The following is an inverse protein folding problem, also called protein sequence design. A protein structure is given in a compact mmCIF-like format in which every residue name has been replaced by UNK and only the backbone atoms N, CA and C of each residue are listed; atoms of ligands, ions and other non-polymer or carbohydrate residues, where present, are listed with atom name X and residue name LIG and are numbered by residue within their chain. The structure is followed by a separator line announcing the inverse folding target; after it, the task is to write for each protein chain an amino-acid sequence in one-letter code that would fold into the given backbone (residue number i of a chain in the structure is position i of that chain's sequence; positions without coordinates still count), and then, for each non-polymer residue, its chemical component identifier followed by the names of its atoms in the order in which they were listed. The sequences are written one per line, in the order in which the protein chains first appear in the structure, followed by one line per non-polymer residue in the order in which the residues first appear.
data_IF_726036378093
#
_entry.id   IF_726036378093
#
_cell.length_a   1.000
_cell.length_b   1.000
_cell.length_c   1.000
_cell.angle_alpha   90.00
_cell.angle_beta   90.00
_cell.angle_gamma   90.00
#
_symmetry.space_group_name_H-M   'P 1'
#
loop_
_entity.id
_entity.type
_entity.pdbx_description
1 polymer ?
#
# COMPACT_ATOMS: atom_id res chain seq x y z
N UNK A 1 15.13 -12.50 9.72
CA UNK A 1 14.08 -11.62 10.34
C UNK A 1 14.89 -11.09 11.61
N UNK A 2 15.50 -11.64 12.39
CA UNK A 2 15.50 -11.16 13.63
C UNK A 2 17.15 -10.50 13.24
N UNK A 3 18.30 -10.87 12.72
CA UNK A 3 18.84 -10.17 12.58
C UNK A 3 18.67 -9.00 11.40
N UNK A 4 17.76 -8.85 10.17
CA UNK A 4 17.82 -7.84 9.45
C UNK A 4 17.19 -6.76 10.27
N UNK A 5 15.99 -6.79 11.22
CA UNK A 5 15.70 -6.13 12.26
C UNK A 5 16.82 -5.19 13.15
N UNK A 6 17.61 -6.09 13.90
CA UNK A 6 18.65 -6.11 14.49
C UNK A 6 19.73 -5.14 13.44
N UNK A 7 20.13 -5.02 12.27
CA UNK A 7 20.30 -4.38 11.37
C UNK A 7 20.09 -3.26 11.36
N UNK A 8 18.88 -2.68 11.17
CA UNK A 8 18.35 -1.73 10.14
C UNK A 8 17.96 -1.19 11.79
N UNK A 9 18.11 -1.28 13.20
CA UNK A 9 17.60 -0.62 14.01
C UNK A 9 18.75 -0.25 14.12
N UNK A 10 20.11 -0.65 13.83
CA UNK A 10 21.55 -0.34 13.89
C UNK A 10 21.65 1.26 13.39
N UNK A 11 21.65 0.89 11.46
CA UNK A 11 21.91 1.79 10.57
C UNK A 11 20.88 3.11 11.08
N UNK A 12 19.53 2.59 11.85
CA UNK A 12 18.85 3.81 12.05
C UNK A 12 19.56 4.55 12.38
N UNK A 13 20.39 3.99 14.00
CA UNK A 13 20.83 5.04 14.89
C UNK A 13 22.32 5.47 14.37
N UNK A 14 22.86 4.81 13.65
CA UNK A 14 23.94 5.82 12.36
C UNK A 14 23.42 6.86 11.68
N UNK A 15 22.04 6.98 11.26
CA UNK A 15 21.56 7.84 10.37
C UNK A 15 21.96 7.46 8.46
N UNK A 16 21.97 6.33 8.63
CA UNK A 16 22.34 5.39 7.18
C UNK A 16 21.05 4.61 7.01
N UNK A 17 19.74 5.31 7.02
CA UNK A 17 18.70 5.02 6.67
C UNK A 17 18.58 4.21 4.95
N UNK A 18 19.53 5.28 4.46
CA UNK A 18 19.61 5.25 2.96
C UNK A 18 19.84 3.51 2.40
N UNK A 19 21.05 2.98 3.28
CA UNK A 19 21.11 1.86 3.02
C UNK A 19 20.48 0.50 3.95
N UNK A 20 19.61 0.99 3.82
CA UNK A 20 18.66 -0.04 5.04
C UNK A 20 18.20 -0.90 4.32
N UNK A 21 17.54 -0.78 3.00
CA UNK A 21 17.08 -2.29 1.76
C UNK A 21 18.46 -2.80 1.22
N UNK A 22 19.16 -2.41 0.67
CA UNK A 22 20.37 -3.02 0.28
C UNK A 22 21.21 -3.70 1.22
N UNK A 23 21.06 -3.33 2.19
CA UNK A 23 22.43 -3.98 2.97
C UNK A 23 21.60 -5.19 4.14
N UNK A 24 20.26 -5.04 4.36
CA UNK A 24 19.50 -5.74 5.01
C UNK A 24 18.88 -7.36 3.48
N UNK A 25 18.38 -6.42 2.45
CA UNK A 25 18.30 -7.52 1.61
C UNK A 25 19.50 -8.31 0.95
N UNK A 26 21.00 -7.98 1.28
CA UNK A 26 21.99 -8.26 0.71
C UNK A 26 22.58 -9.15 1.59
N UNK A 27 21.96 -9.18 3.57
CA UNK A 27 22.66 -9.87 4.93
C UNK A 27 21.36 -10.90 4.93
N UNK A 28 20.64 -10.75 4.01
CA UNK A 28 19.18 -11.71 4.01
C UNK A 28 19.68 -12.64 3.23
N UNK A 29 19.97 -12.54 1.77
CA UNK A 29 20.80 -13.55 0.77
C UNK A 29 21.55 -13.65 1.55
N UNK A 30 22.44 -13.62 2.01
CA UNK A 30 23.88 -14.31 2.32
C UNK A 30 23.24 -15.77 4.05
N UNK A 31 22.46 -14.61 4.54
CA UNK A 31 21.75 -15.58 5.47
C UNK A 31 21.09 -16.91 5.04
N UNK A 32 20.23 -16.69 4.31
CA UNK A 32 19.41 -17.83 3.15
C UNK A 32 20.44 -18.77 2.91
N UNK A 33 21.44 -18.04 2.23
CA UNK A 33 22.71 -19.14 1.88
C UNK A 33 23.16 -19.90 2.62
N UNK A 34 23.13 -19.32 3.76
CA UNK A 34 24.25 -20.26 4.88
C UNK A 34 23.85 -21.27 5.04
N UNK A 35 22.36 -20.54 5.61
CA UNK A 35 21.07 -21.72 6.56
C UNK A 35 20.42 -22.55 4.98
N UNK A 36 21.09 -23.18 4.37
CA UNK A 36 21.36 -24.04 3.27
C UNK A 36 19.73 -23.70 2.14
N UNK A 37 19.51 -22.43 2.01
CA UNK A 37 18.80 -22.04 0.59
C UNK A 37 18.89 -22.38 -0.30
N UNK A 38 18.92 -23.59 -1.33
CA UNK A 38 19.45 -23.85 -2.44
C UNK A 38 19.26 -22.09 -3.58
N UNK A 39 20.08 -22.00 -4.23
CA UNK A 39 20.11 -21.19 -4.91
C UNK A 39 19.08 -21.66 -6.47
N UNK A 40 17.75 -21.87 -6.10
CA UNK A 40 17.08 -22.02 -7.08
C UNK A 40 16.29 -20.60 -7.77
N UNK A 41 17.64 -19.49 -7.88
CA UNK A 41 17.23 -19.19 -8.91
C UNK A 41 17.46 -19.16 -10.45
N UNK A 42 15.90 -19.18 -10.82
CA UNK A 42 16.39 -19.56 -12.26
C UNK A 42 16.21 -18.24 -13.41
N UNK A 43 17.04 -17.68 -13.77
CA UNK A 43 17.26 -16.97 -15.20
C UNK A 43 16.41 -17.40 -15.82
N UNK A 44 15.20 -16.79 -16.14
CA UNK A 44 13.66 -17.53 -16.68
C UNK A 44 13.84 -16.59 -17.83
N UNK A 45 13.74 -15.16 -17.09
CA UNK A 45 13.16 -13.56 -17.66
C UNK A 45 14.54 -13.33 -18.37
N UNK A 46 13.66 -13.23 -20.67
CA UNK A 46 14.40 -13.11 -21.55
C UNK A 46 14.70 -11.26 -21.32
N UNK A 47 15.84 -10.75 -22.06
CA UNK A 47 15.84 -9.38 -22.43
C UNK A 47 14.84 -8.86 -23.32
N UNK A 48 13.96 -8.36 -22.89
CA UNK A 48 13.10 -7.89 -24.46
C UNK A 48 11.71 -6.87 -23.55
N UNK A 49 11.08 -6.44 -24.30
CA UNK A 49 10.13 -5.57 -24.06
C UNK A 49 9.08 -6.62 -23.17
N UNK A 50 8.65 -6.53 -21.82
CA UNK A 50 7.43 -7.41 -21.83
C UNK A 50 6.25 -7.49 -22.88
N UNK A 51 5.42 -8.97 -22.97
CA UNK A 51 4.62 -8.37 -23.49
C UNK A 51 3.67 -7.20 -22.98
N UNK A 52 2.92 -6.57 -23.94
CA UNK A 52 2.24 -5.88 -23.62
C UNK A 52 0.66 -5.64 -24.14
N UNK A 53 0.60 -6.98 -24.80
CA UNK A 53 -0.46 -7.01 -25.22
C UNK A 53 -1.82 -7.64 -24.44
N UNK A 54 -3.15 -6.65 -23.78
CA UNK A 54 -3.71 -7.41 -23.77
C UNK A 54 -4.31 -8.25 -23.42
N UNK A 55 -4.51 -9.28 -24.41
CA UNK A 55 -5.18 -10.28 -25.10
C UNK A 55 -4.23 -11.50 -24.70
N UNK A 56 -3.20 -11.31 -24.69
CA UNK A 56 -1.69 -12.30 -24.41
C UNK A 56 -1.66 -12.57 -22.41
N UNK A 57 -2.47 -11.84 -21.86
CA UNK A 57 -2.13 -11.13 -20.56
C UNK A 57 -4.13 -12.00 -19.67
N UNK A 58 -4.97 -11.27 -20.37
CA UNK A 58 -6.38 -11.82 -20.09
C UNK A 58 -6.97 -13.15 -20.82
N UNK A 59 -6.68 -12.84 -22.11
CA UNK A 59 -7.25 -14.18 -22.52
C UNK A 59 -6.94 -14.85 -22.97
N UNK A 60 -5.19 -15.06 -22.70
CA UNK A 60 -4.59 -17.05 -22.57
C UNK A 60 -5.18 -17.75 -21.66
N UNK A 61 -5.64 -19.45 -21.83
CA UNK A 61 -5.97 -19.74 -21.16
C UNK A 61 -4.61 -20.96 -20.82
N UNK A 62 -3.61 -20.55 -21.63
CA UNK A 62 -2.23 -21.71 -21.67
C UNK A 62 -0.88 -20.50 -21.05
N UNK A 63 -0.96 -18.83 -21.13
CA UNK A 63 0.00 -18.12 -20.74
C UNK A 63 -0.36 -17.06 -20.05
N UNK A 64 0.06 -16.13 -19.64
CA UNK A 64 -0.36 -15.03 -18.78
C UNK A 64 -0.97 -15.32 -17.76
N UNK A 65 -1.94 -14.27 -17.08
CA UNK A 65 -2.88 -14.67 -15.39
C UNK A 65 -3.80 -16.12 -15.72
N UNK A 66 -3.59 -16.58 -17.19
CA UNK A 66 -4.67 -17.73 -16.59
C UNK A 66 -5.90 -17.61 -16.65
N UNK A 67 -6.74 -16.12 -16.92
CA UNK A 67 -8.18 -16.31 -16.16
C UNK A 67 -8.95 -15.70 -17.18
N UNK A 68 -8.53 -16.22 -18.64
CA UNK A 68 -9.68 -16.27 -19.38
C UNK A 68 -10.40 -14.44 -19.64
N UNK A 69 -11.07 -14.28 -21.04
CA UNK A 69 -11.75 -12.97 -20.98
C UNK A 69 -12.42 -12.84 -20.02
N UNK A 70 -12.38 -11.58 -19.39
CA UNK A 70 -13.65 -11.29 -18.29
C UNK A 70 -14.66 -11.01 -18.84
N UNK A 71 -15.68 -11.75 -18.61
CA UNK A 71 -17.73 -11.62 -18.26
C UNK A 71 -18.16 -10.75 -17.55
N UNK A 72 -19.21 -10.58 -17.73
CA UNK A 72 -19.74 -9.88 -16.92
C UNK A 72 -19.81 -9.82 -15.49
N UNK A 73 -20.04 -11.55 -15.28
CA UNK A 73 -20.20 -11.99 -14.44
C UNK A 73 -18.67 -11.49 -13.11
N UNK A 74 -17.66 -11.28 -13.85
CA UNK A 74 -16.65 -11.00 -13.42
C UNK A 74 -16.42 -9.44 -13.19
N UNK A 75 -17.30 -8.80 -13.60
CA UNK A 75 -17.20 -7.40 -13.44
C UNK A 75 -17.84 -7.38 -12.36
N UNK A 76 -19.15 -7.36 -12.28
CA UNK A 76 -20.20 -7.93 -11.08
C UNK A 76 -19.16 -8.11 -9.82
N UNK A 77 -18.94 -9.44 -10.09
CA UNK A 77 -18.21 -10.18 -8.69
C UNK A 77 -16.97 -8.90 -7.74
N UNK A 78 -16.39 -8.51 -9.07
CA UNK A 78 -15.11 -7.55 -8.64
C UNK A 78 -15.18 -6.05 -8.26
N UNK A 79 -16.76 -5.76 -8.46
CA UNK A 79 -16.82 -4.26 -8.47
C UNK A 79 -16.95 -3.99 -7.04
N UNK A 80 -17.24 -4.81 -5.83
CA UNK A 80 -17.27 -4.31 -4.49
C UNK A 80 -15.90 -3.86 -4.35
N UNK A 81 -15.03 -5.21 -4.65
CA UNK A 81 -13.61 -4.64 -4.23
C UNK A 81 -12.97 -3.58 -4.67
N UNK A 82 -13.25 -3.25 -6.16
CA UNK A 82 -12.93 -2.03 -6.71
C UNK A 82 -13.21 -0.92 -6.24
N UNK A 83 -14.57 -0.42 -5.58
CA UNK A 83 -15.25 0.38 -4.87
C UNK A 83 -14.46 0.67 -3.70
N UNK A 84 -13.96 -0.76 -3.29
CA UNK A 84 -12.90 -0.45 -1.69
C UNK A 84 -12.10 0.13 -1.85
N UNK A 85 -11.29 -0.87 -3.04
CA UNK A 85 -9.94 -0.15 -3.58
C UNK A 85 -9.48 1.37 -4.02
N UNK A 86 -10.77 1.56 -4.42
CA UNK A 86 -11.06 3.50 -4.56
C UNK A 86 -11.17 4.42 -3.57
N UNK A 87 -12.18 3.40 -2.50
CA UNK A 87 -12.30 4.29 -1.58
C UNK A 87 -10.97 4.72 -0.70
N UNK A 88 -9.96 3.70 -0.33
CA UNK A 88 -8.78 3.61 0.00
C UNK A 88 -8.04 4.46 -0.24
N UNK A 89 -8.30 4.62 -1.65
CA UNK A 89 -6.92 5.92 -2.42
C UNK A 89 -7.24 7.32 -1.25
N UNK A 90 -8.18 7.64 -0.84
CA UNK A 90 -8.70 9.07 -0.38
C UNK A 90 -8.03 9.29 0.61
N UNK A 91 -7.98 7.99 1.99
CA UNK A 91 -7.08 8.35 3.47
C UNK A 91 -5.49 7.81 2.95
N UNK A 92 -5.52 6.98 1.94
CA UNK A 92 -4.06 6.80 1.73
C UNK A 92 -3.43 8.29 1.19
N UNK A 93 -3.56 8.73 0.06
CA UNK A 93 -3.67 10.57 -0.28
C UNK A 93 -3.52 11.29 1.11
N UNK A 94 -4.55 11.46 1.80
CA UNK A 94 -4.38 12.62 2.49
C UNK A 94 -3.34 12.30 3.33
N UNK A 95 -2.99 10.90 3.79
CA UNK A 95 -1.99 10.26 4.70
C UNK A 95 -0.64 11.15 4.37
N UNK A 96 -0.69 10.64 3.28
CA UNK A 96 0.82 10.80 2.09
C UNK A 96 1.18 12.63 2.51
N UNK A 97 0.02 13.25 1.95
CA UNK A 97 -0.21 15.01 2.32
C UNK A 97 0.31 15.01 3.22
N UNK A 98 -0.35 14.73 4.27
CA UNK A 98 -0.14 15.05 5.94
C UNK A 98 1.34 15.02 6.10
N UNK A 99 1.96 13.65 5.82
CA UNK A 99 3.34 13.45 6.03
C UNK A 99 3.98 14.21 5.62
N UNK A 100 3.67 15.17 4.42
CA UNK A 100 4.53 16.28 3.51
C UNK A 100 4.56 17.20 4.37
N UNK A 101 3.32 17.82 5.14
CA UNK A 101 2.92 19.06 5.95
C UNK A 101 4.01 19.34 6.94
N UNK A 102 4.03 17.58 7.48
CA UNK A 102 4.66 17.56 8.85
C UNK A 102 6.50 17.81 8.76
N UNK A 103 7.08 17.69 7.46
CA UNK A 103 8.18 17.26 7.76
C UNK A 103 8.50 18.50 6.19
N UNK A 104 8.16 19.39 5.49
CA UNK A 104 8.59 20.49 5.04
C UNK A 104 8.44 21.79 5.30
N UNK A 105 9.20 22.70 5.22
CA UNK A 105 9.41 23.78 5.76
C UNK A 105 7.47 24.72 5.44
N UNK A 106 7.90 25.35 6.62
CA UNK A 106 6.51 26.53 6.78
C UNK A 106 6.71 27.37 5.15
N UNK A 107 5.81 27.32 4.73
CA UNK A 107 5.79 27.83 2.87
C UNK A 107 5.93 27.28 2.02
N UNK A 108 6.08 26.07 2.02
CA UNK A 108 6.24 25.02 0.40
C UNK A 108 4.92 24.24 0.05
N UNK A 109 3.69 25.18 0.09
CA UNK A 109 2.26 25.16 -0.10
C UNK A 109 2.48 24.11 -1.53
N UNK A 110 2.81 24.98 -2.25
CA UNK A 110 3.16 24.73 -3.66
C UNK A 110 3.84 23.61 -4.51
N UNK A 111 4.59 22.89 -3.26
CA UNK A 111 5.53 21.44 -3.67
C UNK A 111 4.54 20.35 -2.29
N UNK A 112 3.21 20.31 -2.15
CA UNK A 112 2.42 19.58 -0.89
C UNK A 112 1.65 18.58 -2.07
N UNK A 113 1.42 17.60 -2.24
CA UNK A 113 0.93 16.74 -3.08
C UNK A 113 -0.69 17.27 -2.86
N UNK A 114 -1.60 17.37 -3.92
CA UNK A 114 -2.52 17.60 -4.15
C UNK A 114 -3.67 16.32 -4.14
N UNK A 115 -4.27 16.03 -3.63
CA UNK A 115 -4.95 14.89 -3.38
C UNK A 115 -6.00 14.58 -4.56
N UNK A 116 -6.46 15.53 -5.73
CA UNK A 116 -7.59 15.46 -6.49
C UNK A 116 -6.48 14.92 -7.65
N UNK A 117 -5.89 15.80 -8.08
CA UNK A 117 -4.43 15.73 -9.39
C UNK A 117 -4.24 14.28 -9.18
N UNK A 118 -4.02 14.02 -7.55
CA UNK A 118 -2.94 12.47 -7.45
C UNK A 118 -4.43 11.56 -7.55
N UNK A 119 -5.44 11.89 -7.82
CA UNK A 119 -6.80 10.46 -8.08
C UNK A 119 -6.48 10.71 -9.30
N UNK A 120 -6.90 11.54 -9.77
CA UNK A 120 -6.87 11.93 -11.22
C UNK A 120 -5.70 11.08 -12.49
N UNK A 121 -4.68 11.29 -12.03
CA UNK A 121 -3.29 10.41 -12.29
C UNK A 121 -3.90 9.04 -12.37
N UNK A 122 -3.75 8.70 -10.74
CA UNK A 122 -3.89 7.49 -10.56
C UNK A 122 -5.05 6.45 -10.42
N UNK A 123 -6.27 7.07 -11.44
CA UNK A 123 -7.12 6.31 -12.30
C UNK A 123 -6.69 6.27 -13.92
N UNK A 124 -6.55 7.11 -14.20
CA UNK A 124 -5.58 7.56 -15.68
C UNK A 124 -4.46 6.22 -15.62
N UNK A 125 -3.43 6.16 -14.82
CA UNK A 125 -2.46 4.88 -14.95
C UNK A 125 -3.33 3.68 -14.57
N UNK A 126 -3.88 3.54 -13.78
CA UNK A 126 -5.02 2.35 -13.74
C UNK A 126 -5.84 1.91 -15.11
N UNK A 127 -6.19 2.77 -15.84
CA UNK A 127 -6.80 2.59 -17.19
C UNK A 127 -5.80 2.12 -18.26
N UNK A 128 -4.66 3.07 -17.77
CA UNK A 128 -3.37 1.98 -19.17
C UNK A 128 -2.54 1.02 -18.91
N UNK A 129 -2.47 1.11 -17.52
CA UNK A 129 -2.24 -0.49 -17.16
C UNK A 129 -3.08 -1.41 -17.41
N UNK A 130 -4.17 -1.56 -16.83
CA UNK A 130 -5.28 -2.63 -17.12
C UNK A 130 -5.44 -2.69 -18.89
N UNK A 131 -5.66 -1.64 -19.18
CA UNK A 131 -5.53 -1.65 -20.89
C UNK A 131 -4.04 -2.40 -21.71
N UNK A 132 -2.93 -2.54 -21.04
CA UNK A 132 -1.54 -3.23 -21.60
C UNK A 132 -1.68 -4.65 -20.37
N UNK A 133 -2.59 -5.15 -20.15
CA UNK A 133 -2.38 -6.28 -19.30
C UNK A 133 -2.11 -6.27 -18.00
N UNK A 134 -1.81 -4.96 -17.01
CA UNK A 134 -1.52 -5.00 -16.15
C UNK A 134 -2.98 -5.42 -15.14
N UNK A 135 -2.58 -6.63 -14.03
CA UNK A 135 -3.15 -7.31 -13.17
C UNK A 135 -3.26 -6.40 -11.49
N UNK A 136 -2.20 -5.00 -11.44
CA UNK A 136 -2.24 -4.57 -9.86
C UNK A 136 -3.18 -3.24 -10.12
N UNK A 137 -3.04 -3.12 -8.75
CA UNK A 137 -3.94 -1.62 -8.34
C UNK A 137 -2.98 -0.45 -8.40
N UNK A 138 -3.42 0.52 -8.73
CA UNK A 138 -2.49 1.85 -8.62
C UNK A 138 -2.56 2.11 -7.09
N UNK A 139 -1.53 2.88 -6.81
CA UNK A 139 -1.39 3.70 -5.75
C UNK A 139 -0.35 4.47 -5.68
N UNK A 140 -0.54 5.55 -4.67
CA UNK A 140 0.61 7.02 -4.78
C UNK A 140 1.86 6.43 -4.33
N UNK A 141 1.92 5.32 -4.05
CA UNK A 141 3.75 4.61 -3.65
C UNK A 141 4.12 4.94 -2.42
N UNK A 142 3.28 5.07 -1.38
CA UNK A 142 3.41 5.89 0.01
C UNK A 142 5.07 5.48 0.79
N UNK A 143 5.54 4.22 0.26
CA UNK A 143 6.45 3.39 0.62
C UNK A 143 7.73 4.21 0.12
N UNK A 144 7.69 5.21 -1.32
CA UNK A 144 8.60 5.93 -1.98
C UNK A 144 8.01 7.82 -1.17
N UNK A 145 7.00 7.94 -1.34
CA UNK A 145 7.24 9.09 -0.83
C UNK A 145 6.89 9.70 0.57
N UNK A 146 6.76 8.71 1.69
CA UNK A 146 7.33 8.93 3.09
C UNK A 146 8.19 9.08 3.38
N UNK A 147 9.40 8.59 2.91
CA UNK A 147 10.82 8.56 3.76
C UNK A 147 11.33 9.48 2.32
N UNK A 148 10.70 9.55 1.23
CA UNK A 148 11.33 10.98 0.34
C UNK A 148 10.86 12.34 1.02
N UNK A 149 10.21 12.34 1.96
CA UNK A 149 9.22 13.41 2.55
C UNK A 149 10.36 13.93 3.65
N UNK A 150 10.11 12.86 4.51
CA UNK A 150 11.04 12.42 5.57
C UNK A 150 12.34 13.19 5.48
N UNK A 151 13.42 12.86 3.87
CA UNK A 151 14.22 13.32 4.10
C UNK A 151 14.30 14.53 3.13
N UNK A 152 13.16 15.00 3.07
CA UNK A 152 13.12 16.82 2.57
C UNK A 152 13.73 16.54 0.65
N UNK A 153 13.60 15.53 0.00
CA UNK A 153 14.12 15.52 -1.26
C UNK A 153 13.20 15.90 -2.33
N UNK A 154 13.51 16.29 -3.60
CA UNK A 154 12.31 16.78 -4.75
C UNK A 154 11.77 15.29 -5.16
N UNK A 155 10.64 14.87 -4.69
CA UNK A 155 9.62 13.74 -4.82
C UNK A 155 9.37 13.92 -6.54
N UNK A 156 9.18 14.41 -7.62
CA UNK A 156 8.95 14.59 -8.83
C UNK A 156 10.11 14.14 -9.83
N UNK A 157 11.53 14.59 -9.26
CA UNK A 157 12.67 14.20 -10.00
C UNK A 157 12.91 12.84 -9.78
N UNK A 158 12.36 12.21 -8.37
CA UNK A 158 12.99 10.99 -8.18
C UNK A 158 11.55 10.24 -8.49
N UNK A 159 10.66 10.58 -9.04
CA UNK A 159 9.70 9.59 -9.39
C UNK A 159 9.92 9.54 -11.04
N UNK A 160 10.60 10.14 -11.67
CA UNK A 160 10.80 10.47 -13.14
C UNK A 160 11.84 9.55 -13.11
N UNK A 161 13.12 9.69 -12.15
CA UNK A 161 14.37 8.94 -12.68
C UNK A 161 13.77 7.85 -11.96
N UNK A 162 13.16 6.88 -11.15
CA UNK A 162 12.44 5.71 -10.68
C UNK A 162 11.98 4.80 -11.43
N UNK A 163 10.93 5.64 -12.30
CA UNK A 163 10.15 5.15 -13.87
C UNK A 163 11.16 4.84 -14.77
N UNK A 164 11.91 5.64 -14.91
CA UNK A 164 13.19 5.47 -16.08
C UNK A 164 13.96 3.94 -15.93
N UNK A 165 14.36 4.01 -14.60
CA UNK A 165 15.25 2.86 -14.11
C UNK A 165 14.04 1.55 -14.19
N UNK A 166 12.91 1.98 -13.67
CA UNK A 166 11.57 0.49 -13.84
C UNK A 166 11.73 -0.22 -15.14
N UNK A 167 11.72 0.97 -15.81
CA UNK A 167 11.53 0.64 -17.59
C UNK A 167 13.26 -0.12 -17.89
N UNK A 168 14.38 0.20 -17.72
CA UNK A 168 15.54 -0.61 -17.81
C UNK A 168 15.26 -1.58 -17.80
N UNK A 169 14.97 -2.13 -15.54
CA UNK A 169 15.03 -3.26 -15.30
C UNK A 169 14.15 -4.06 -16.13
N UNK A 170 13.12 -3.51 -16.39
CA UNK A 170 11.84 -4.34 -17.39
C UNK A 170 12.31 -5.14 -18.24
N UNK A 171 12.82 -3.82 -19.30
CA UNK A 171 13.81 -4.70 -20.65
C UNK A 171 14.66 -5.53 -20.44
N UNK A 172 15.59 -5.11 -19.24
CA UNK A 172 16.61 -6.23 -18.86
C UNK A 172 16.05 -7.60 -18.73
N UNK A 173 15.35 -7.62 -17.61
CA UNK A 173 14.38 -8.99 -17.59
C UNK A 173 15.23 -9.73 -16.35
N UNK A 174 16.53 -10.29 -16.60
CA UNK A 174 17.53 -10.51 -15.21
C UNK A 174 17.48 -10.05 -13.99
N UNK A 175 17.34 -8.94 -13.69
CA UNK A 175 17.22 -8.68 -12.55
C UNK A 175 15.84 -8.63 -11.66
N UNK A 176 14.94 -8.91 -12.41
CA UNK A 176 13.24 -9.47 -11.39
C UNK A 176 13.54 -10.59 -10.75
N UNK A 177 14.05 -11.77 -11.68
CA UNK A 177 14.44 -12.84 -10.96
C UNK A 177 15.00 -12.72 -9.59
N UNK A 178 16.14 -11.79 -9.65
CA UNK A 178 16.49 -11.86 -8.13
C UNK A 178 15.77 -10.97 -7.34
N UNK A 179 14.66 -9.80 -7.42
CA UNK A 179 13.78 -9.10 -7.12
C UNK A 179 12.97 -10.02 -6.44
N UNK A 180 12.83 -11.05 -7.22
CA UNK A 180 11.40 -12.06 -6.60
C UNK A 180 11.89 -13.48 -5.92
N UNK A 181 13.00 -13.09 -5.75
CA UNK A 181 13.95 -14.50 -4.95
C UNK A 181 13.17 -14.37 -3.76
N UNK A 182 12.56 -15.37 -2.67
CA UNK A 182 11.50 -15.18 -1.89
C UNK A 182 12.01 -14.65 -0.41
N UNK A 183 13.32 -14.84 -0.20
CA UNK A 183 14.18 -14.25 0.69
C UNK A 183 14.16 -13.11 0.97
N UNK A 184 14.92 -12.28 -0.69
CA UNK A 184 15.04 -11.24 -0.92
C UNK A 184 14.02 -10.23 -0.76
N UNK A 185 12.74 -10.58 -1.60
CA UNK A 185 11.59 -9.90 -1.42
C UNK A 185 10.68 -9.82 0.33
N UNK A 186 11.05 -10.74 0.83
CA UNK A 186 10.24 -10.76 2.14
C UNK A 186 11.27 -9.36 3.29
N UNK A 187 12.79 -9.64 2.96
CA UNK A 187 13.33 -8.36 3.61
C UNK A 187 13.03 -7.11 3.56
N UNK A 188 13.36 -6.78 1.51
CA UNK A 188 13.16 -5.71 0.99
C UNK A 188 11.30 -5.07 1.61
N UNK A 189 10.15 -5.71 1.37
CA UNK A 189 9.36 -5.87 1.91
C UNK A 189 8.80 -5.27 3.59
N UNK A 190 9.62 -6.01 4.18
CA UNK A 190 9.55 -5.47 5.73
C UNK A 190 10.74 -4.62 6.09
N UNK A 191 11.55 -4.61 5.67
CA UNK A 191 12.59 -3.25 5.81
C UNK A 191 12.59 -1.83 5.08
N UNK A 192 11.35 -2.10 3.43
CA UNK A 192 11.56 -0.79 2.90
C UNK A 192 10.29 -0.24 2.87
N UNK A 193 9.11 -1.30 3.55
CA UNK A 193 7.91 -0.88 3.59
C UNK A 193 6.99 -0.74 4.46
N UNK A 194 7.02 -2.44 5.05
CA UNK A 194 6.26 -2.34 6.62
C UNK A 194 7.06 -1.44 7.77
N UNK A 195 8.27 -1.63 8.09
CA UNK A 195 9.05 -0.65 9.31
C UNK A 195 9.21 1.17 9.21
N UNK A 196 9.14 1.27 7.82
CA UNK A 196 8.73 2.68 7.56
C UNK A 196 7.22 3.08 8.00
N UNK A 197 6.53 2.28 7.66
CA UNK A 197 5.15 2.64 7.86
C UNK A 197 4.50 2.61 8.89
N UNK A 198 5.16 1.41 9.66
CA UNK A 198 5.15 1.51 11.30
C UNK A 198 5.60 2.90 12.03
N UNK A 199 6.72 3.17 11.76
CA UNK A 199 7.48 4.57 12.06
C UNK A 199 6.84 5.34 12.02
N UNK A 200 6.21 5.98 10.80
CA UNK A 200 5.97 7.15 10.17
C UNK A 200 4.52 7.10 10.99
N UNK A 201 3.67 5.88 11.39
CA UNK A 201 2.51 5.87 11.90
C UNK A 201 2.54 6.31 13.13
N UNK A 202 3.87 5.95 13.99
CA UNK A 202 4.26 5.98 15.52
C UNK A 202 4.33 7.57 15.85
N UNK A 203 4.81 8.05 14.98
CA UNK A 203 5.30 9.83 14.85
C UNK A 203 4.31 10.27 14.57
N UNK A 204 2.96 9.70 14.52
CA UNK A 204 1.57 10.70 14.37
C UNK A 204 0.89 10.67 15.47
N UNK A 205 1.03 9.39 16.18
CA UNK A 205 0.64 9.38 17.53
C UNK A 205 0.99 9.96 18.76
N UNK A 206 0.23 11.45 18.67
CA UNK A 206 1.34 12.61 19.62
C UNK A 206 0.51 12.28 20.77
N UNK A 207 -0.53 12.58 21.07
CA UNK A 207 -1.88 12.46 22.55
C UNK A 207 -2.02 11.40 23.01
N UNK A 208 -2.78 11.01 23.87
CA UNK A 208 -2.92 10.00 24.34
C UNK A 208 -4.90 9.61 23.82
N UNK A 209 -5.29 10.79 23.48
CA UNK A 209 -6.29 11.18 22.40
C UNK A 209 -6.55 9.80 20.78
N UNK A 210 -5.06 10.22 20.55
CA UNK A 210 -4.86 9.90 19.08
C UNK A 210 -4.27 8.33 19.47
N UNK A 211 -3.84 8.00 20.40
CA UNK A 211 -3.55 6.64 21.01
C UNK A 211 -4.47 5.85 20.96
N UNK A 212 -5.41 6.32 21.72
CA UNK A 212 -7.01 5.75 21.60
C UNK A 212 -7.53 4.81 20.35
N UNK A 213 -7.55 6.09 19.66
CA UNK A 213 -7.87 5.78 18.08
C UNK A 213 -7.06 4.73 17.63
N UNK A 214 -5.46 5.00 17.68
CA UNK A 214 -4.63 4.21 16.84
C UNK A 214 -4.82 3.14 17.46
N UNK A 215 -4.87 2.59 18.67
CA UNK A 215 -5.22 1.56 19.41
C UNK A 215 -6.11 0.51 18.69
N UNK A 216 -7.09 1.10 18.69
CA UNK A 216 -8.82 0.41 18.07
C UNK A 216 -8.59 0.28 16.56
N UNK A 217 -8.08 1.12 15.85
CA UNK A 217 -7.79 1.10 14.40
C UNK A 217 -6.48 -0.53 14.50
N UNK A 218 -5.43 -0.57 15.25
CA UNK A 218 -5.19 -1.55 15.52
C UNK A 218 -5.27 -2.73 16.05
N UNK A 219 -5.99 -3.04 16.54
CA UNK A 219 -6.67 -4.58 17.37
C UNK A 219 -7.78 -4.85 16.38
N UNK A 220 -8.61 -4.29 16.03
CA UNK A 220 -9.54 -4.21 15.07
C UNK A 220 -8.70 -4.56 14.05
N UNK A 221 -8.13 -4.12 13.68
CA UNK A 221 -7.84 -4.74 11.96
C UNK A 221 -7.05 -5.83 12.03
N UNK A 222 -6.37 -6.34 13.17
CA UNK A 222 -6.14 -7.90 13.43
C UNK A 222 -6.89 -8.55 13.53
N UNK A 223 -8.18 -8.30 13.90
CA UNK A 223 -9.41 -8.95 14.19
C UNK A 223 -10.23 -9.37 13.30
N UNK A 224 -10.57 -7.99 12.39
CA UNK A 224 -11.59 -8.75 11.69
C UNK A 224 -10.76 -8.06 10.37
N UNK A 225 -10.41 -6.72 10.18
CA UNK A 225 -10.05 -6.34 8.69
C UNK A 225 -9.42 -4.99 8.93
N UNK A 226 -8.46 -4.56 8.14
CA UNK A 226 -7.56 -3.05 8.06
C UNK A 226 -8.93 -2.06 7.59
N UNK A 227 -9.61 -2.54 6.79
CA UNK A 227 -10.34 -1.40 6.31
C UNK A 227 -11.82 -1.23 7.10
N UNK A 228 -12.49 -2.44 7.66
CA UNK A 228 -13.40 -2.68 8.61
C UNK A 228 -13.10 -1.79 10.23
N UNK A 229 -11.88 -1.75 10.14
CA UNK A 229 -11.22 -1.21 11.43
C UNK A 229 -11.14 0.25 11.45
N UNK A 230 -10.67 0.91 10.51
CA UNK A 230 -10.41 1.98 9.92
C UNK A 230 -11.78 3.00 9.74
N UNK A 231 -12.86 2.26 9.19
CA UNK A 231 -13.99 3.14 9.11
C UNK A 231 -15.01 3.16 10.34
N UNK A 232 -14.82 1.75 11.42
CA UNK A 232 -15.07 1.99 12.87
C UNK A 232 -14.59 3.02 13.32
N UNK A 233 -13.43 2.81 13.42
CA UNK A 233 -12.21 3.89 14.21
C UNK A 233 -12.96 5.60 13.58
N UNK A 234 -13.17 5.40 12.71
CA UNK A 234 -13.38 6.99 12.01
C UNK A 234 -15.04 7.51 12.58
N UNK A 235 -15.75 6.44 12.52
CA UNK A 235 -17.55 6.52 13.09
C UNK A 235 -17.26 7.03 14.27
N UNK A 236 -16.28 6.30 15.27
CA UNK A 236 -16.30 6.26 16.60
C UNK A 236 -15.31 7.59 17.18
N UNK A 237 -14.33 8.11 16.46
CA UNK A 237 -13.77 9.44 16.59
C UNK A 237 -14.33 10.17 16.25
N UNK A 238 -15.32 10.86 15.10
CA UNK A 238 -16.16 11.58 14.18
C UNK A 238 -17.33 11.75 15.45
N UNK A 239 -17.58 10.79 16.28
CA UNK A 239 -18.74 10.98 16.96
C UNK A 239 -18.19 11.54 18.57
N UNK A 240 -17.16 11.54 18.76
CA UNK A 240 -16.43 11.73 19.79
C UNK A 240 -16.59 10.79 20.85
N UNK A 241 -16.90 9.59 20.47
CA UNK A 241 -17.17 8.51 21.77
C UNK A 241 -15.56 7.92 22.07
N UNK A 242 -14.57 8.33 21.00
CA UNK A 242 -13.04 8.22 21.21
C UNK A 242 -12.46 9.51 20.84
N UNK A 243 -11.38 9.68 20.70
CA UNK A 243 -10.77 10.75 20.46
C UNK A 243 -11.13 12.32 20.99
N UNK A 244 -10.52 13.00 20.13
CA UNK A 244 -10.96 14.63 20.71
C UNK A 244 -12.61 14.99 20.52
N UNK A 245 -12.91 15.44 21.74
CA UNK A 245 -14.23 15.92 21.78
C UNK A 245 -14.65 17.07 21.03
N UNK A 246 -13.92 17.87 21.51
CA UNK A 246 -13.70 19.10 20.52
C UNK A 246 -14.06 19.12 19.45
N UNK A 247 -12.77 18.54 18.69
CA UNK A 247 -13.24 18.51 16.91
C UNK A 247 -14.55 17.76 16.96
N UNK A 248 -14.85 16.56 17.68
CA UNK A 248 -16.65 16.01 17.43
C UNK A 248 -17.73 17.63 17.57
N UNK A 249 -17.35 18.31 18.63
CA UNK A 249 -18.18 19.81 18.65
C UNK A 249 -18.53 20.38 17.44
N UNK A 250 -17.26 20.13 16.42
CA UNK A 250 -17.35 20.97 15.38
C UNK A 250 -17.72 20.44 14.10
N UNK A 251 -17.73 19.39 14.08
CA UNK A 251 -18.32 18.19 12.50
C UNK A 251 -19.96 18.47 12.65
N UNK A 252 -19.81 19.15 11.55
CA UNK A 252 -21.76 18.91 11.01
C UNK A 252 -22.20 17.46 11.44
N UNK A 253 -23.23 17.25 11.38
CA UNK A 253 -24.39 16.11 11.09
C UNK A 253 -23.92 14.91 10.25
N UNK A 254 -23.31 15.23 8.99
CA UNK A 254 -23.13 14.96 7.98
C UNK A 254 -22.24 14.56 8.22
N UNK A 255 -21.01 15.19 8.84
CA UNK A 255 -19.49 14.43 8.81
C UNK A 255 -19.15 13.16 9.98
N UNK A 256 -20.38 13.83 11.07
CA UNK A 256 -20.35 12.95 11.97
C UNK A 256 -20.64 11.07 12.16
N UNK A 257 -21.90 11.52 11.22
CA UNK A 257 -22.37 10.39 11.37
C UNK A 257 -23.06 9.29 9.91
N UNK A 258 -23.10 10.67 8.85
CA UNK A 258 -23.81 10.23 7.61
C UNK A 258 -22.69 9.84 6.18
N UNK A 259 -21.28 10.49 6.89
CA UNK A 259 -20.10 9.67 6.12
C UNK A 259 -19.60 8.72 6.75
N UNK A 260 -19.46 8.45 7.77
CA UNK A 260 -18.90 7.57 8.45
C UNK A 260 -19.61 5.84 8.31
N UNK A 261 -21.03 6.21 8.57
CA UNK A 261 -22.03 5.10 8.63
C UNK A 261 -22.18 4.87 7.42
N UNK A 262 -22.07 5.69 6.28
CA UNK A 262 -22.16 4.98 5.06
C UNK A 262 -21.21 4.13 4.37
N UNK A 263 -19.74 4.54 4.76
CA UNK A 263 -18.51 4.07 4.43
C UNK A 263 -18.80 2.74 5.23
N UNK A 264 -18.93 2.80 6.72
CA UNK A 264 -18.81 1.34 7.46
C UNK A 264 -20.13 0.39 6.36
N UNK A 265 -21.15 0.84 6.44
CA UNK A 265 -22.13 -0.09 5.54
C UNK A 265 -21.40 -0.40 4.39
N UNK A 266 -21.42 0.14 3.44
CA UNK A 266 -20.70 0.00 1.93
C UNK A 266 -19.53 -0.93 2.31
N UNK A 267 -18.47 -0.43 3.31
CA UNK A 267 -17.67 -1.54 3.58
C UNK A 267 -17.74 -2.87 3.51
N UNK A 268 -18.88 -3.01 5.08
CA UNK A 268 -19.46 -4.36 5.25
C UNK A 268 -20.49 -4.94 4.42
N UNK A 269 -21.24 -4.34 3.60
CA UNK A 269 -22.30 -4.60 2.35
C UNK A 269 -21.01 -5.73 1.78
N UNK A 270 -19.71 -4.67 1.00
CA UNK A 270 -19.09 -5.75 0.00
C UNK A 270 -18.14 -6.46 0.72
N UNK A 271 -17.37 -6.42 1.78
CA UNK A 271 -17.06 -8.04 2.30
C UNK A 271 -17.74 -9.37 2.63
N UNK A 272 -19.17 -8.68 2.90
CA UNK A 272 -19.83 -9.85 3.07
C UNK A 272 -20.45 -10.07 1.60
N UNK A 273 -20.30 -9.79 0.41
CA UNK A 273 -21.11 -9.58 -1.06
C UNK A 273 -20.03 -10.67 -1.03
N UNK A 274 -18.61 -10.25 -1.00
CA UNK A 274 -17.10 -11.18 -1.79
C UNK A 274 -16.58 -12.30 -0.81
N UNK A 275 -17.55 -12.74 0.21
CA UNK A 275 -17.28 -13.64 1.43
C UNK A 275 -16.24 -13.13 1.84
N UNK A 276 -15.52 -12.35 2.29
CA UNK A 276 -14.01 -11.86 3.05
C UNK A 276 -14.46 -13.02 4.73
N UNK A 277 -15.60 -12.68 4.44
CA UNK A 277 -15.98 -12.62 6.33
C UNK A 277 -16.25 -14.16 6.35
N UNK A 278 -16.44 -15.12 5.29
CA UNK A 278 -16.72 -16.40 5.76
C UNK A 278 -15.28 -17.33 5.92
N UNK A 279 -14.47 -16.71 5.77
CA UNK A 279 -13.01 -18.08 6.07
C UNK A 279 -12.31 -17.54 7.30
N UNK A 280 -13.20 -16.67 8.18
CA UNK A 280 -12.83 -16.03 9.19
C UNK A 280 -13.51 -16.15 10.41
N UNK A 281 -15.03 -15.98 10.35
CA UNK A 281 -15.80 -16.44 10.86
C UNK A 281 -17.03 -17.17 10.59
N UNK A 282 -17.12 -17.64 9.42
CA UNK A 282 -18.21 -18.65 8.75
C UNK A 282 -20.00 -17.75 8.43
N UNK A 283 -19.29 -17.03 7.73
CA UNK A 283 -20.62 -15.83 7.40
C UNK A 283 -20.54 -16.27 5.96
N UNK A 284 -21.87 -16.92 5.50
CA UNK A 284 -21.85 -17.38 4.09
C UNK A 284 -21.57 -16.02 3.40
N UNK A 285 -20.94 -16.25 2.15
CA UNK A 285 -21.03 -14.92 1.44
C UNK A 285 -22.63 -14.72 0.45
N UNK A 286 -23.06 -13.47 0.18
CA UNK A 286 -24.03 -13.35 -0.60
C UNK A 286 -23.92 -13.46 -1.78
N UNK A 287 -23.03 -13.90 -2.54
CA UNK A 287 -22.49 -13.92 -3.73
C UNK A 287 -21.97 -15.47 -3.69
#
# INVERSE_FOLDING_TARGET
LAVTIALYAFLAKVNKRWLAIPVCAFTGLIIALVLGAGFDIKFVTETGLPNLNPVYWWGSTEEGWMLGLPNMEHFIASLPFAILAVAMWSPDFLGHRIFQELNYPKKTEKVLMDVDDTMTMCSIRQMVGTAVGGGNITSSWGTYMIPAAIAKRPIPGGAILLGLLVMIIAILGFPMDIAVWPPVMRVALLVGVSLPLLEAGMQMVKDSKDSQAAGICIFGSAVVNPVLAWALTMLLDNNGLIGDKERAARLSFVDKIVIPVGVLVICLVAMLAVGMLEGQYGIKAWL
#
